data_IF_737435362005
#
_entry.id   IF_737435362005
#
_cell.length_a   1.000
_cell.length_b   1.000
_cell.length_c   1.000
_cell.angle_alpha   90.00
_cell.angle_beta   90.00
_cell.angle_gamma   90.00
#
_symmetry.space_group_name_H-M   'P 1'
#
loop_
_entity.id
_entity.type
_entity.pdbx_description
1 polymer ?
#
# COMPACT_ATOMS: atom_id res chain seq x y z
N UNK A 1 -1.71 9.35 5.12
CA UNK A 1 -1.35 8.94 6.23
C UNK A 1 -0.45 8.60 6.17
N UNK A 2 0.56 8.75 7.61
CA UNK A 2 1.64 8.13 7.56
C UNK A 2 2.54 6.70 7.66
N UNK A 3 3.17 6.01 7.21
CA UNK A 3 3.08 4.51 7.52
C UNK A 3 2.79 4.24 9.21
N UNK A 4 2.37 3.39 8.89
CA UNK A 4 1.81 2.06 10.05
C UNK A 4 3.10 1.72 10.82
N UNK A 5 3.16 1.82 12.06
CA UNK A 5 4.05 1.08 12.83
C UNK A 5 3.47 0.35 13.68
N UNK A 6 4.37 -0.58 14.26
CA UNK A 6 4.12 -1.63 15.26
C UNK A 6 4.88 -2.16 16.05
N UNK A 7 5.23 -2.66 16.95
CA UNK A 7 6.15 -2.99 17.93
C UNK A 7 6.76 -4.54 17.98
N UNK A 8 7.73 -4.98 18.10
CA UNK A 8 8.07 -6.39 18.10
C UNK A 8 9.20 -6.30 19.29
N UNK A 9 9.57 -7.67 19.67
CA UNK A 9 10.51 -7.55 20.64
C UNK A 9 12.30 -7.05 20.34
N UNK A 10 12.35 -6.54 19.09
CA UNK A 10 13.47 -6.44 18.61
C UNK A 10 13.32 -4.91 17.96
N UNK A 11 11.88 -4.19 18.35
CA UNK A 11 11.60 -2.86 18.31
C UNK A 11 10.68 -2.89 16.85
N UNK A 12 10.56 -1.43 16.68
CA UNK A 12 9.53 -1.29 15.48
C UNK A 12 9.52 -1.71 14.41
N UNK A 13 8.38 -2.06 13.77
CA UNK A 13 8.19 -2.40 12.09
C UNK A 13 7.74 -1.25 11.71
N UNK A 14 7.93 -0.49 10.11
CA UNK A 14 7.42 0.02 9.82
C UNK A 14 6.66 -0.18 8.15
N UNK A 15 5.62 -0.15 7.99
CA UNK A 15 5.22 -0.48 6.76
C UNK A 15 4.60 0.99 5.92
N UNK A 16 4.41 0.85 4.86
CA UNK A 16 4.17 1.83 4.22
C UNK A 16 3.94 0.95 2.73
N UNK A 17 2.33 1.42 2.50
CA UNK A 17 1.49 0.97 1.20
C UNK A 17 1.05 1.99 0.39
N UNK A 18 0.75 1.69 -0.99
CA UNK A 18 -0.10 2.44 -1.91
C UNK A 18 -1.14 1.20 -2.65
N UNK A 19 -2.23 1.95 -2.35
CA UNK A 19 -3.32 1.24 -2.60
C UNK A 19 -3.54 1.86 -3.86
N UNK A 20 -4.37 0.86 -4.88
CA UNK A 20 -5.17 1.13 -6.01
C UNK A 20 -6.93 1.53 -5.91
N UNK A 21 -7.19 2.44 -5.43
CA UNK A 21 -8.69 2.90 -5.24
C UNK A 21 -9.54 2.09 -5.89
N UNK A 22 -9.22 2.19 -7.05
CA UNK A 22 -10.22 1.56 -8.48
C UNK A 22 -10.96 -0.11 -7.92
N UNK A 23 -9.28 -0.97 -7.81
CA UNK A 23 -9.27 -2.43 -7.74
C UNK A 23 -9.10 -2.31 -5.76
N UNK A 24 -9.31 -1.82 -5.55
CA UNK A 24 -8.89 -2.05 -4.13
C UNK A 24 -7.21 -2.69 -3.71
N UNK A 25 -6.28 -3.33 -5.11
CA UNK A 25 -5.19 -3.64 -4.73
C UNK A 25 -4.26 -3.07 -3.93
N UNK A 26 -3.25 -3.60 -2.95
CA UNK A 26 -1.90 -3.00 -2.75
C UNK A 26 -1.17 -3.27 -3.86
N UNK A 27 -1.08 -2.05 -4.48
CA UNK A 27 0.13 -2.33 -5.30
C UNK A 27 1.23 -1.96 -5.34
N UNK A 28 1.67 -1.39 -4.07
CA UNK A 28 3.16 -1.69 -3.50
C UNK A 28 3.02 -1.27 -2.31
N UNK A 29 4.41 -1.72 -1.70
CA UNK A 29 4.12 -1.69 -0.10
C UNK A 29 5.78 -1.87 0.28
N UNK A 30 6.42 -1.85 1.19
CA UNK A 30 7.56 -1.68 1.84
C UNK A 30 7.53 -1.71 3.11
N UNK A 31 8.51 -2.60 3.95
CA UNK A 31 8.19 -2.76 5.37
C UNK A 31 10.01 -2.67 5.62
N UNK A 32 10.17 -1.94 6.71
CA UNK A 32 11.64 -1.48 7.34
C UNK A 32 11.31 -1.25 8.87
N UNK A 33 12.75 -1.52 9.55
CA UNK A 33 13.02 -1.21 10.94
C UNK A 33 13.29 0.60 11.04
N UNK A 34 13.00 1.10 9.85
CA UNK A 34 13.56 2.79 9.87
C UNK A 34 11.96 3.80 9.17
N UNK A 35 11.98 4.15 9.88
CA UNK A 35 10.73 5.45 9.34
C UNK A 35 11.54 6.60 8.39
N UNK A 36 12.17 6.34 7.09
CA UNK A 36 12.90 7.14 6.18
C UNK A 36 12.13 7.76 4.61
N UNK A 37 12.03 8.20 4.59
CA UNK A 37 12.16 8.65 3.03
C UNK A 37 12.27 7.93 2.19
N UNK A 38 12.89 7.50 1.81
CA UNK A 38 13.39 5.63 1.31
C UNK A 38 12.12 4.69 1.11
N UNK A 39 11.55 4.77 2.87
CA UNK A 39 10.32 3.71 3.19
C UNK A 39 9.41 3.93 2.03
N UNK A 40 8.84 5.02 1.99
CA UNK A 40 7.91 5.96 1.17
C UNK A 40 8.23 5.00 -0.64
N UNK A 41 10.00 5.82 -1.05
CA UNK A 41 10.66 5.53 -2.17
C UNK A 41 10.07 4.08 -2.57
N UNK A 42 10.77 3.09 -1.65
CA UNK A 42 10.69 2.33 -2.60
C UNK A 42 9.40 1.52 -2.57
N UNK A 43 7.72 1.84 -1.59
CA UNK A 43 7.05 1.38 -1.74
C UNK A 43 6.02 2.19 -2.90
N UNK A 44 6.61 3.32 -3.91
CA UNK A 44 6.58 3.76 -5.21
C UNK A 44 7.09 2.63 -5.69
N UNK A 45 8.20 2.71 -6.05
CA UNK A 45 8.66 1.63 -6.86
C UNK A 45 8.23 0.33 -7.34
N UNK A 46 7.94 -0.45 -6.00
CA UNK A 46 7.37 -1.36 -5.80
C UNK A 46 6.05 -1.81 -7.12
N UNK A 47 5.35 -0.38 -6.74
CA UNK A 47 4.29 0.04 -7.21
C UNK A 47 4.36 -0.13 -8.89
N UNK A 48 5.39 0.86 -9.26
CA UNK A 48 5.59 1.05 -10.48
C UNK A 48 6.28 -0.07 -11.06
N UNK A 49 6.58 -0.72 -10.35
CA UNK A 49 7.30 -2.15 -11.69
C UNK A 49 6.13 -3.46 -11.82
N UNK A 50 5.08 -3.17 -10.76
CA UNK A 50 3.64 -4.03 -10.71
C UNK A 50 2.58 -3.29 -11.72
N UNK A 51 2.95 -1.82 -11.87
CA UNK A 51 1.78 -1.17 -13.29
C UNK A 51 2.50 -1.07 -14.35
N UNK A 52 2.77 -1.22 -15.16
CA UNK A 52 4.32 -0.96 -16.35
C UNK A 52 3.79 0.49 -16.72
N UNK A 53 2.31 0.81 -16.72
CA UNK A 53 1.84 1.98 -17.13
C UNK A 53 1.28 2.95 -16.47
N UNK A 54 2.38 3.52 -15.59
CA UNK A 54 1.56 4.17 -14.78
C UNK A 54 1.25 5.85 -14.33
N UNK A 55 1.84 6.34 -15.73
CA UNK A 55 2.63 7.52 -16.06
C UNK A 55 1.29 8.45 -16.58
N UNK A 56 1.29 9.55 -15.60
CA UNK A 56 0.02 10.62 -15.65
C UNK A 56 -0.80 10.28 -14.21
N UNK A 57 -0.56 9.15 -13.76
CA UNK A 57 -1.80 8.36 -12.34
C UNK A 57 -1.11 10.04 -11.07
N UNK A 58 -2.46 9.70 -10.57
CA UNK A 58 -2.46 10.63 -9.60
C UNK A 58 -1.93 9.60 -8.07
N UNK A 59 -0.89 10.22 -7.33
CA UNK A 59 -0.39 9.71 -6.28
C UNK A 59 -0.94 10.77 -5.19
N UNK A 60 -1.79 9.70 -4.18
CA UNK A 60 -2.39 10.75 -3.27
C UNK A 60 -1.76 10.50 -1.75
N UNK A 61 -1.17 11.78 -1.12
CA UNK A 61 -0.80 10.82 0.26
C UNK A 61 -0.79 12.43 0.93
N UNK A 62 -0.65 11.87 2.26
CA UNK A 62 -1.06 12.79 3.48
C UNK A 62 0.25 13.54 3.36
N UNK A 63 0.53 15.02 4.51
CA UNK A 63 1.55 15.69 4.55
C UNK A 63 2.62 15.20 5.31
N UNK A 64 2.71 14.06 5.67
CA UNK A 64 3.93 13.71 6.45
C UNK A 64 5.10 13.74 5.62
N UNK A 65 6.25 13.44 6.76
CA UNK A 65 7.69 14.25 5.94
C UNK A 65 8.27 13.37 4.72
N UNK A 66 8.16 12.07 5.18
CA UNK A 66 8.16 11.12 3.98
C UNK A 66 7.81 11.42 2.58
N UNK A 67 6.50 11.23 2.56
CA UNK A 67 5.88 12.04 1.50
C UNK A 67 6.38 13.53 0.48
N UNK A 68 6.98 14.37 1.40
CA UNK A 68 6.97 16.10 1.40
C UNK A 68 8.61 15.75 0.84
N UNK A 69 9.36 14.98 1.39
CA UNK A 69 10.64 14.88 0.98
C UNK A 69 11.48 15.01 -0.45
N UNK A 70 12.22 15.27 -0.62
CA UNK A 70 13.25 15.75 -2.04
C UNK A 70 13.21 14.11 -2.69
N UNK A 71 13.34 13.22 -2.21
CA UNK A 71 13.79 11.71 -2.74
C UNK A 71 12.08 11.12 -3.55
N UNK A 72 10.99 11.76 -2.47
CA UNK A 72 10.04 10.85 -2.87
C UNK A 72 9.24 11.97 -4.30
N UNK A 73 9.61 13.19 -3.82
CA UNK A 73 8.83 14.17 -4.88
C UNK A 73 9.94 13.78 -6.17
N UNK A 74 11.29 13.84 -6.23
CA UNK A 74 11.67 13.30 -7.51
C UNK A 74 11.62 11.92 -7.91
N UNK A 75 10.86 10.98 -6.98
CA UNK A 75 10.72 9.65 -7.96
C UNK A 75 9.13 9.89 -7.81
N UNK A 76 8.50 10.86 -8.13
CA UNK A 76 7.01 10.97 -8.71
C UNK A 76 7.64 11.22 -9.76
N UNK A 77 8.53 12.65 -10.55
CA UNK A 77 8.53 13.42 -11.60
C UNK A 77 9.45 12.11 -12.49
N UNK A 78 10.08 11.04 -11.90
CA UNK A 78 11.42 10.54 -12.71
C UNK A 78 10.13 9.47 -12.95
N UNK A 79 9.19 9.24 -12.41
CA UNK A 79 7.95 8.35 -13.01
C UNK A 79 6.71 8.73 -13.83
N UNK A 80 6.89 10.21 -14.06
CA UNK A 80 5.89 10.64 -14.73
C UNK A 80 4.37 10.54 -14.10
N UNK A 81 4.69 10.71 -12.55
CA UNK A 81 3.08 10.64 -11.36
C UNK A 81 2.72 12.15 -11.11
N UNK A 82 2.03 12.22 -10.95
CA UNK A 82 1.30 13.80 -10.13
C UNK A 82 1.32 13.62 -8.50
N UNK A 83 2.23 13.93 -7.68
CA UNK A 83 1.97 14.01 -6.82
C UNK A 83 0.81 15.20 -6.03
N UNK A 84 -0.40 14.62 -5.16
CA UNK A 84 -1.69 15.42 -4.25
C UNK A 84 -1.53 15.11 -2.85
N UNK A 85 -1.75 16.19 -2.19
CA UNK A 85 -1.51 16.26 -0.60
C UNK A 85 -2.53 16.80 -0.32
N UNK A 86 -3.78 16.68 0.52
CA UNK A 86 -4.71 17.49 1.37
C UNK A 86 -5.52 17.99 0.97
N UNK A 87 -5.57 18.26 -1.10
CA UNK A 87 -6.71 18.40 -1.39
C UNK A 87 -7.96 17.76 -1.48
N UNK A 88 -8.78 19.04 -1.80
CA UNK A 88 -10.18 18.27 -1.72
C UNK A 88 -10.71 17.19 -2.25
N UNK A 89 -11.09 16.07 -1.66
CA UNK A 89 -11.74 14.57 -2.89
C UNK A 89 -10.86 13.87 -1.93
N UNK A 90 -9.59 14.01 -1.28
CA UNK A 90 -8.39 13.33 -0.68
C UNK A 90 -9.33 13.08 1.08
N UNK A 91 -10.63 13.21 1.13
CA UNK A 91 -11.11 12.59 2.62
C UNK A 91 -11.38 11.14 2.19
N UNK A 92 -11.72 10.58 1.00
CA UNK A 92 -11.96 9.71 0.33
C UNK A 92 -10.67 8.43 0.93
N UNK A 93 -10.24 9.23 0.01
CA UNK A 93 -8.53 7.99 -0.23
C UNK A 93 -8.04 7.79 1.06
N UNK A 94 -7.85 8.70 1.96
CA UNK A 94 -7.45 8.80 3.24
C UNK A 94 -8.29 7.38 4.26
N UNK A 95 -9.86 8.05 3.90
CA UNK A 95 -10.47 6.71 4.93
C UNK A 95 -10.15 5.32 3.88
N UNK A 96 -10.19 5.49 2.81
CA UNK A 96 -9.79 3.77 2.20
C UNK A 96 -8.27 3.40 2.76
N UNK A 97 -7.20 3.86 2.74
CA UNK A 97 -6.18 3.22 3.81
C UNK A 97 -6.37 3.35 5.18
N UNK A 98 -7.05 4.17 5.73
CA UNK A 98 -7.29 3.70 7.58
C UNK A 98 -8.24 2.28 7.52
N UNK A 99 -9.12 1.88 6.92
CA UNK A 99 -9.69 0.88 6.47
C UNK A 99 -9.19 0.01 6.27
N UNK A 100 -8.08 -0.01 5.23
CA UNK A 100 -6.79 -1.68 5.22
C UNK A 100 -6.24 -1.36 6.60
N UNK A 101 -5.25 -0.54 7.15
CA UNK A 101 -4.62 -0.36 8.69
C UNK A 101 -5.49 -0.74 9.51
N UNK A 102 -6.61 -0.57 9.67
CA UNK A 102 -7.31 -1.15 10.73
C UNK A 102 -7.74 -2.67 10.65
N UNK A 103 -8.00 -3.21 9.39
CA UNK A 103 -8.27 -4.66 8.90
C UNK A 103 -6.68 -5.40 9.06
N UNK A 104 -5.58 -4.66 9.01
CA UNK A 104 -4.14 -5.05 9.07
C UNK A 104 -3.81 -5.17 10.50
N UNK A 105 -4.05 -4.37 11.14
CA UNK A 105 -4.43 -4.34 12.41
C UNK A 105 -5.13 -4.88 13.63
N UNK A 106 -5.97 -5.38 13.30
CA UNK A 106 -7.08 -6.13 13.89
C UNK A 106 -6.61 -7.84 13.19
N UNK A 107 -6.38 -8.08 12.56
CA UNK A 107 -5.86 -9.40 11.54
C UNK A 107 -4.60 -9.82 11.86
N UNK A 108 -3.85 -9.30 11.68
CA UNK A 108 -2.55 -9.37 11.75
C UNK A 108 -1.66 -8.61 13.44
N UNK A 109 -1.97 -7.28 12.99
CA UNK A 109 -0.49 -6.74 14.27
C UNK A 109 -1.45 -7.14 16.15
N UNK A 110 -2.33 -7.30 16.08
CA UNK A 110 -3.36 -7.00 17.49
C UNK A 110 -3.17 -9.10 17.82
N UNK A 111 -2.97 -9.73 16.52
CA UNK A 111 -2.88 -11.50 16.94
C UNK A 111 -2.35 -11.72 18.17
N UNK A 112 -1.00 -11.20 18.09
CA UNK A 112 -0.01 -11.95 19.50
C UNK A 112 0.74 -10.42 19.45
N UNK A 113 2.10 -11.57 20.51
CA UNK A 113 3.46 -11.13 20.61
C UNK A 113 4.18 -11.05 19.50
N UNK A 114 4.54 -9.98 18.90
CA UNK A 114 5.99 -10.43 17.94
C UNK A 114 7.07 -10.26 18.41
N UNK A 115 7.78 -11.54 18.33
CA UNK A 115 9.34 -11.31 18.78
C UNK A 115 10.54 -11.03 17.64
N UNK A 116 10.11 -11.30 16.42
CA UNK A 116 10.87 -10.69 15.63
C UNK A 116 10.47 -9.67 14.62
N UNK A 117 11.22 -8.90 14.30
CA UNK A 117 10.78 -7.68 12.91
C UNK A 117 10.17 -9.20 11.23
N UNK A 118 11.20 -9.85 11.62
CA UNK A 118 11.00 -10.81 10.34
C UNK A 118 9.57 -11.93 10.56
N UNK A 119 9.52 -12.46 11.98
CA UNK A 119 8.40 -13.04 11.95
C UNK A 119 6.80 -12.13 11.87
N UNK A 120 7.02 -10.73 11.84
CA UNK A 120 5.91 -9.80 11.61
C UNK A 120 6.02 -9.39 10.33
N UNK A 121 7.27 -9.24 9.61
CA UNK A 121 7.19 -9.23 8.66
C UNK A 121 6.77 -10.12 7.35
N UNK A 122 6.64 -11.11 7.60
CA UNK A 122 6.25 -12.50 6.76
C UNK A 122 4.51 -12.43 6.67
N UNK A 123 4.50 -12.36 8.43
CA UNK A 123 2.79 -12.29 8.85
C UNK A 123 1.99 -11.30 7.95
N UNK A 124 2.89 -9.67 7.54
CA UNK A 124 2.03 -8.77 7.18
C UNK A 124 2.27 -9.16 5.70
N UNK A 125 3.48 -9.78 5.36
CA UNK A 125 3.09 -9.83 3.89
C UNK A 125 2.08 -11.01 2.84
N UNK A 126 2.17 -12.18 4.17
CA UNK A 126 1.42 -13.70 4.13
C UNK A 126 0.01 -12.84 3.73
N UNK A 127 -0.55 -11.77 4.65
CA UNK A 127 -1.89 -11.45 4.78
C UNK A 127 -2.47 -10.23 3.78
N UNK A 128 -1.68 -10.04 3.03
CA UNK A 128 -1.92 -8.74 2.09
C UNK A 128 -2.09 -9.49 0.69
N UNK A 129 -0.94 -10.67 0.31
CA UNK A 129 -0.83 -11.02 -0.77
C UNK A 129 -1.65 -12.54 -0.94
N UNK A 130 -2.23 -13.05 0.09
CA UNK A 130 -3.48 -14.25 0.20
C UNK A 130 -4.23 -13.82 0.61
N UNK A 131 -4.41 -13.07 1.63
CA UNK A 131 -5.76 -12.80 2.26
C UNK A 131 -6.41 -12.02 1.93
N UNK A 132 -5.68 -10.94 1.40
CA UNK A 132 -6.49 -9.35 1.21
C UNK A 132 -6.42 -9.48 -0.03
N UNK A 133 -5.90 -9.79 -0.70
CA UNK A 133 -5.88 -10.15 -2.60
C UNK A 133 -6.66 -11.18 -3.02
N UNK A 134 -7.00 -11.81 -2.59
CA UNK A 134 -6.71 -13.33 -2.87
C UNK A 134 -8.18 -14.18 -2.23
N UNK A 135 -8.50 -13.69 -1.61
CA UNK A 135 -10.02 -14.36 -0.11
C UNK A 135 -10.73 -13.38 0.04
N UNK A 136 -10.37 -12.26 0.66
CA UNK A 136 -10.94 -11.47 0.77
C UNK A 136 -12.35 -10.54 0.01
N UNK A 137 -13.51 -10.82 -0.45
CA UNK A 137 -13.93 -10.21 -0.95
C UNK A 137 -14.97 -8.82 -0.39
N UNK A 138 -15.42 -7.82 -1.11
CA UNK A 138 -15.38 -6.95 -1.07
C UNK A 138 -16.64 -6.26 -1.77
N UNK A 139 -18.24 -6.03 -0.82
CA UNK A 139 -19.25 -5.41 -1.13
C UNK A 139 -19.06 -4.36 -2.81
N UNK A 140 -18.04 -3.27 -2.67
CA UNK A 140 -17.70 -2.17 -3.21
C UNK A 140 -17.03 -2.75 -4.76
N UNK A 141 -16.32 -4.05 -4.45
CA UNK A 141 -15.84 -4.20 -5.97
C UNK A 141 -16.63 -5.61 -6.05
N UNK A 142 -18.26 -6.05 -5.89
CA UNK A 142 -19.07 -6.44 -6.70
C UNK A 142 -19.23 -7.72 -6.23
N UNK A 143 -18.67 -8.16 -4.89
CA UNK A 143 -18.20 -9.01 -4.14
C UNK A 143 -17.18 -10.22 -4.72
N UNK A 144 -16.27 -9.17 -5.12
CA UNK A 144 -14.98 -9.89 -5.66
C UNK A 144 -13.60 -9.42 -5.13
N UNK A 145 -12.53 -10.03 -4.96
CA UNK A 145 -11.47 -9.96 -4.12
C UNK A 145 -10.39 -8.69 -5.35
N UNK A 146 -9.87 -7.89 -4.54
CA UNK A 146 -8.86 -7.10 -5.60
C UNK A 146 -8.03 -7.83 -7.15
N UNK A 147 -7.82 -8.94 -6.80
CA UNK A 147 -7.12 -9.73 -7.97
C UNK A 147 -8.62 -9.92 -9.11
N UNK A 148 -9.51 -10.56 -8.55
CA UNK A 148 -11.17 -11.30 -9.31
C UNK A 148 -11.16 -9.87 -10.32
N UNK A 149 -11.10 -8.41 -9.33
CA UNK A 149 -11.98 -7.41 -9.89
C UNK A 149 -11.29 -6.83 -10.87
N UNK A 150 -9.74 -6.79 -11.21
CA UNK A 150 -8.76 -6.42 -11.88
C UNK A 150 -8.49 -7.26 -12.98
N UNK A 151 -8.65 -8.79 -12.68
CA UNK A 151 -9.06 -10.05 -14.17
C UNK A 151 -10.09 -9.67 -14.88
N UNK A 152 -11.19 -8.92 -14.31
CA UNK A 152 -12.28 -9.24 -15.14
C UNK A 152 -12.81 -7.57 -15.74
N UNK A 153 -12.19 -6.44 -15.22
CA UNK A 153 -12.39 -4.96 -15.49
C UNK A 153 -11.29 -4.99 -16.44
N UNK A 154 -9.97 -5.98 -16.65
CA UNK A 154 -8.59 -5.49 -17.36
C UNK A 154 -8.43 -6.34 -17.87
N UNK A 155 -9.12 -7.12 -18.92
CA UNK A 155 -8.22 -8.51 -19.34
C UNK A 155 -7.44 -8.63 -20.14
N UNK A 156 -6.65 -7.29 -20.62
CA UNK A 156 -5.68 -7.35 -21.71
C UNK A 156 -4.48 -7.16 -20.78
N UNK A 157 -4.72 -7.12 -19.58
CA UNK A 157 -3.35 -6.89 -18.36
C UNK A 157 -2.90 -8.08 -17.66
N UNK A 158 -4.56 -8.90 -17.73
CA UNK A 158 -4.08 -10.53 -17.31
C UNK A 158 -3.48 -11.09 -17.97
N UNK A 159 -4.02 -11.21 -19.30
CA UNK A 159 -2.62 -11.96 -20.64
C UNK A 159 -1.69 -11.69 -21.15
N UNK A 160 -0.89 -10.38 -20.40
CA UNK A 160 -0.03 -10.00 -20.21
C UNK A 160 0.86 -10.24 -19.21
N UNK A 161 0.29 -10.69 -18.20
CA UNK A 161 0.91 -11.22 -16.73
C UNK A 161 1.65 -12.68 -17.14
#
# INVERSE_FOLDING_TARGET
>A
MPPTEHWTDEGKLYLCAIKDVFSGRIVGYSISDRMKARLAVTALDNAISRRRNAAGCIVHSDRGSQFRSRKFVHALHRHHLIGSMGQVGAAGDNAAMESLFSLLQKNVLDRKRWRTREELRIAIITWIERTYHRRRRQARLDRLTPIEYETIMNPAVSLAA
#
